data_IF_984202476888
#
_entry.id   IF_984202476888
#
_cell.length_a   1.000
_cell.length_b   1.000
_cell.length_c   1.000
_cell.angle_alpha   90.00
_cell.angle_beta   90.00
_cell.angle_gamma   90.00
#
_symmetry.space_group_name_H-M   'P 1'
#
loop_
_entity.id
_entity.type
_entity.pdbx_description
1 polymer ?
#
# COMPACT_ATOMS: atom_id res chain seq x y z
N UNK A 1 5.89 10.32 -10.30
CA UNK A 1 3.98 11.05 -9.87
C UNK A 1 3.42 10.25 -8.99
N UNK A 2 2.80 11.42 -8.06
CA UNK A 2 2.11 10.79 -6.92
C UNK A 2 0.96 10.19 -8.43
N UNK A 3 -0.28 9.44 -8.19
CA UNK A 3 -1.27 8.80 -8.45
C UNK A 3 -2.59 9.05 -7.28
N UNK A 4 -3.05 10.15 -7.50
CA UNK A 4 -4.37 10.72 -7.04
C UNK A 4 -5.48 10.16 -7.61
N UNK A 5 -5.46 8.83 -6.46
CA UNK A 5 -6.61 7.99 -6.41
C UNK A 5 -8.07 8.53 -6.37
N UNK A 6 -9.12 8.34 -6.74
CA UNK A 6 -10.43 8.56 -6.45
C UNK A 6 -11.10 7.25 -5.25
N UNK A 7 -10.65 6.74 -5.12
CA UNK A 7 -10.64 5.78 -3.79
C UNK A 7 -9.53 5.26 -3.18
N UNK A 8 -9.83 4.87 -1.78
CA UNK A 8 -8.60 4.46 -0.84
C UNK A 8 -8.57 2.80 -1.36
N UNK A 9 -9.44 2.39 -1.84
CA UNK A 9 -9.48 0.80 -2.54
C UNK A 9 -8.43 0.69 -3.73
N UNK A 10 -8.77 1.58 -4.86
CA UNK A 10 -7.94 1.54 -5.96
C UNK A 10 -6.47 1.93 -5.92
N UNK A 11 -6.50 2.97 -4.52
CA UNK A 11 -4.74 3.32 -4.14
C UNK A 11 -4.14 1.81 -3.65
N UNK A 12 -5.21 1.12 -2.94
CA UNK A 12 -4.48 -0.08 -2.10
C UNK A 12 -4.10 -1.20 -3.14
N UNK A 13 -5.03 -1.31 -4.61
CA UNK A 13 -4.77 -2.49 -5.02
C UNK A 13 -3.73 -1.69 -5.87
N UNK A 14 -3.25 -0.57 -6.72
CA UNK A 14 -2.42 -0.46 -7.43
C UNK A 14 -0.98 0.28 -6.62
N UNK A 15 -1.21 0.67 -5.68
CA UNK A 15 0.37 1.18 -5.03
C UNK A 15 0.95 0.33 -3.97
N UNK A 16 -0.02 -0.87 -3.47
CA UNK A 16 0.23 -1.87 -2.22
C UNK A 16 0.40 -3.00 -2.42
N UNK A 17 -0.90 -3.37 -3.26
CA UNK A 17 -1.20 -5.02 -3.77
C UNK A 17 -0.56 -5.53 -4.92
N UNK A 18 -0.06 -4.35 -5.86
CA UNK A 18 0.80 -4.48 -7.34
C UNK A 18 1.72 -4.33 -6.57
N UNK A 19 2.19 -3.40 -6.01
CA UNK A 19 3.99 -3.40 -5.44
C UNK A 19 4.41 -4.72 -4.94
N UNK A 20 3.56 -5.53 -3.84
CA UNK A 20 4.07 -6.34 -3.23
C UNK A 20 3.95 -7.73 -4.13
N UNK A 21 3.12 -7.95 -4.93
CA UNK A 21 2.90 -9.38 -5.42
C UNK A 21 3.47 -8.83 -6.91
N UNK A 22 3.96 -7.98 -7.50
CA UNK A 22 4.89 -7.27 -8.32
C UNK A 22 6.19 -7.64 -7.79
N UNK A 23 6.71 -8.02 -7.07
CA UNK A 23 8.09 -8.48 -6.70
C UNK A 23 8.33 -10.14 -6.94
N UNK A 24 6.71 -11.03 -7.26
CA UNK A 24 6.77 -12.41 -7.30
C UNK A 24 6.91 -12.94 -6.29
N UNK A 25 7.97 -12.92 -4.74
CA UNK A 25 7.81 -13.32 -4.05
C UNK A 25 6.43 -13.61 -2.86
N UNK A 26 5.30 -13.19 -3.01
CA UNK A 26 4.26 -12.88 -2.59
C UNK A 26 2.81 -13.59 -3.71
N UNK A 27 2.67 -14.65 -3.37
CA UNK A 27 1.14 -15.18 -4.18
C UNK A 27 0.05 -14.36 -3.87
N UNK A 28 -0.32 -14.06 -2.60
CA UNK A 28 -1.42 -13.15 -2.41
C UNK A 28 -1.14 -12.55 -1.37
N UNK A 29 -0.85 -10.89 -1.65
CA UNK A 29 -0.17 -10.34 -0.48
C UNK A 29 -1.61 -9.98 0.47
N UNK A 30 -2.67 -10.21 0.37
CA UNK A 30 -4.01 -9.81 1.43
C UNK A 30 -4.08 -11.02 2.26
N UNK A 31 -3.45 -12.16 1.59
CA UNK A 31 -3.28 -13.42 2.97
C UNK A 31 -2.00 -13.41 3.79
N UNK A 32 -0.94 -13.30 3.39
CA UNK A 32 0.37 -12.62 3.90
C UNK A 32 0.62 -11.47 5.04
N UNK A 33 -0.38 -10.45 4.74
CA UNK A 33 -0.12 -9.19 4.79
C UNK A 33 -1.62 -8.35 5.64
N UNK A 34 -1.30 -7.61 6.54
CA UNK A 34 -2.50 -6.67 6.79
C UNK A 34 -2.30 -5.49 6.23
N UNK A 35 -2.85 -5.71 4.62
CA UNK A 35 -2.65 -4.54 3.50
C UNK A 35 -3.85 -3.44 4.05
N UNK A 36 -5.23 -3.62 4.56
CA UNK A 36 -5.61 -2.47 5.52
C UNK A 36 -4.66 -1.40 6.66
N UNK A 37 -3.97 -2.19 7.62
CA UNK A 37 -3.18 -1.09 8.20
C UNK A 37 -2.14 -0.63 7.61
N UNK A 38 -1.54 -1.25 6.74
CA UNK A 38 -0.25 -0.81 5.84
C UNK A 38 -0.90 0.74 5.05
N UNK A 39 -1.82 0.16 3.93
CA UNK A 39 -2.79 1.60 3.61
C UNK A 39 -3.03 2.71 4.80
N UNK A 40 -3.15 2.50 6.03
CA UNK A 40 -3.55 3.43 6.63
C UNK A 40 -2.35 4.16 7.65
N UNK A 41 -0.94 3.50 7.13
CA UNK A 41 0.41 4.02 7.44
C UNK A 41 0.97 4.76 6.04
N UNK A 42 0.65 4.07 4.81
CA UNK A 42 1.17 4.86 3.87
C UNK A 42 0.38 5.71 3.04
N UNK A 43 -0.70 5.75 3.04
CA UNK A 43 -1.82 6.96 2.30
C UNK A 43 -2.00 7.98 3.37
N UNK A 44 -2.35 8.84 2.42
CA UNK A 44 -2.88 10.36 3.12
C UNK A 44 -4.11 9.76 3.26
N UNK A 45 -4.91 10.62 4.28
CA UNK A 45 -6.00 10.39 4.09
C UNK A 45 -6.78 11.68 3.91
N UNK A 46 -6.15 12.86 3.63
CA UNK A 46 -6.94 13.77 3.22
C UNK A 46 -7.20 14.07 1.97
N UNK A 47 -8.51 14.75 1.97
CA UNK A 47 -9.31 15.58 1.04
C UNK A 47 -8.01 16.24 -0.34
N UNK A 48 -7.85 16.36 -1.19
CA UNK A 48 -8.68 16.02 -2.37
C UNK A 48 -8.53 14.71 -3.15
N UNK A 49 -7.83 13.54 -2.68
CA UNK A 49 -7.83 12.21 -2.61
C UNK A 49 -6.28 11.52 -2.12
N UNK A 50 -6.33 10.47 -2.38
CA UNK A 50 -5.16 9.11 -1.95
C UNK A 50 -4.14 9.21 -2.15
N UNK A 51 -3.08 9.76 -1.82
CA UNK A 51 -1.70 9.91 -2.40
C UNK A 51 -0.77 8.79 -1.46
N UNK A 52 0.37 8.24 -1.92
CA UNK A 52 1.48 7.50 -0.60
C UNK A 52 2.47 8.92 -0.48
N UNK A 53 2.46 8.69 1.13
CA UNK A 53 3.13 9.48 1.77
C UNK A 53 4.34 8.96 2.35
N UNK A 54 4.52 7.58 1.74
CA UNK A 54 5.61 7.06 2.27
C UNK A 54 7.24 6.33 1.01
N UNK A 55 8.35 7.15 1.50
CA UNK A 55 9.30 6.43 0.63
C UNK A 55 9.12 4.98 0.15
N UNK A 56 9.79 4.51 -0.32
CA UNK A 56 10.07 3.03 -0.81
C UNK A 56 10.57 2.30 0.30
N UNK A 57 11.23 2.98 0.85
CA UNK A 57 11.85 2.25 2.37
C UNK A 57 10.68 2.08 3.87
N UNK A 58 10.07 3.46 4.01
CA UNK A 58 8.99 3.41 4.34
C UNK A 58 8.14 2.55 4.33
N UNK A 59 7.71 2.05 3.09
CA UNK A 59 6.89 1.59 2.38
C UNK A 59 6.82 -0.16 2.72
N UNK A 60 8.33 -0.64 2.77
CA UNK A 60 8.90 -1.97 3.03
C UNK A 60 8.70 -2.08 4.38
N UNK A 61 9.22 -0.92 5.48
CA UNK A 61 8.96 -1.19 6.45
C UNK A 61 7.55 -0.69 7.12
N UNK A 62 6.38 -0.51 6.58
CA UNK A 62 5.29 -0.92 6.73
C UNK A 62 4.55 -2.35 6.71
N UNK A 63 5.01 -2.82 4.92
CA UNK A 63 4.89 -4.06 4.82
C UNK A 63 5.71 -5.15 5.75
N UNK A 64 6.72 -5.39 6.01
CA UNK A 64 7.44 -6.01 6.75
C UNK A 64 6.62 -5.77 8.85
N UNK A 65 6.23 -4.90 9.28
CA UNK A 65 5.59 -4.71 10.44
C UNK A 65 4.13 -5.09 10.32
N UNK A 66 3.79 -5.55 9.62
CA UNK A 66 2.25 -5.47 9.13
C UNK A 66 2.13 -7.14 8.28
N UNK A 67 3.40 -7.72 8.60
CA UNK A 67 3.42 -9.56 7.75
C UNK A 67 2.38 -10.33 8.98
N UNK A 68 1.57 -10.96 8.64
CA UNK A 68 0.76 -12.12 9.36
C UNK A 68 1.85 -12.83 9.81
#
# INVERSE_FOLDING_TARGET
MSANYATRKEAIEREIIAAIEGTGEVADARVEFDIDAIADEVLSDYLPGYEVMANTEGFWAAVERHAR
#
